data_IF_727969548110
#
_entry.id   IF_727969548110
#
_cell.length_a   1.000
_cell.length_b   1.000
_cell.length_c   1.000
_cell.angle_alpha   90.00
_cell.angle_beta   90.00
_cell.angle_gamma   90.00
#
_symmetry.space_group_name_H-M   'P 1'
#
loop_
_entity.id
_entity.type
_entity.pdbx_description
1 polymer ?
#
# COMPACT_ATOMS: atom_id res chain seq x y z
N UNK A 1 -14.99 -50.14 24.43
CA UNK A 1 -14.10 -49.16 24.63
C UNK A 1 -13.66 -48.68 23.19
N UNK A 2 -14.60 -47.91 22.95
CA UNK A 2 -14.46 -46.83 21.30
C UNK A 2 -14.60 -46.20 21.38
N UNK A 3 -14.46 -45.04 22.00
CA UNK A 3 -15.11 -43.14 22.19
C UNK A 3 -13.67 -42.29 22.79
N UNK A 4 -12.87 -42.68 23.22
CA UNK A 4 -11.81 -42.31 23.47
C UNK A 4 -10.75 -41.41 22.40
N UNK A 5 -10.63 -42.19 21.42
CA UNK A 5 -9.52 -41.32 20.35
C UNK A 5 -10.25 -40.33 19.67
N UNK A 6 -11.05 -40.10 19.00
CA UNK A 6 -12.09 -38.77 18.20
C UNK A 6 -12.02 -37.48 19.44
N UNK A 7 -12.05 -37.53 20.35
CA UNK A 7 -12.10 -36.41 21.12
C UNK A 7 -10.35 -35.82 21.13
N UNK A 8 -9.60 -36.81 20.81
CA UNK A 8 -8.10 -36.07 21.03
C UNK A 8 -7.82 -35.53 19.93
N UNK A 9 -8.16 -36.08 18.49
CA UNK A 9 -7.92 -35.47 17.92
C UNK A 9 -8.27 -34.24 17.11
N UNK A 10 -9.89 -33.87 17.90
CA UNK A 10 -10.21 -32.63 17.87
C UNK A 10 -9.31 -31.21 18.57
N UNK A 11 -9.07 -32.01 20.04
CA UNK A 11 -7.87 -31.25 20.84
C UNK A 11 -6.11 -30.67 20.05
N UNK A 12 -6.11 -31.36 18.84
CA UNK A 12 -4.56 -31.43 18.32
C UNK A 12 -4.82 -30.77 16.90
N UNK A 13 -5.77 -30.69 16.38
CA UNK A 13 -6.43 -29.86 15.42
C UNK A 13 -6.87 -28.03 16.38
N UNK A 14 -7.33 -27.88 16.94
CA UNK A 14 -7.65 -26.88 17.72
C UNK A 14 -6.70 -26.18 18.24
N UNK A 15 -5.40 -27.06 18.64
CA UNK A 15 -4.17 -26.40 19.21
C UNK A 15 -3.17 -26.68 18.06
N UNK A 16 -3.72 -26.42 16.65
CA UNK A 16 -2.75 -26.03 15.87
C UNK A 16 -2.92 -25.14 15.39
N UNK A 17 -4.80 -24.40 15.31
CA UNK A 17 -5.04 -23.48 14.92
C UNK A 17 -5.36 -22.26 15.50
N UNK A 18 -4.59 -21.79 17.15
CA UNK A 18 -4.34 -21.07 17.99
C UNK A 18 -2.92 -20.62 17.91
N UNK A 19 -1.97 -21.27 16.51
CA UNK A 19 -1.09 -20.10 16.69
C UNK A 19 -1.24 -18.78 16.94
N UNK A 20 -1.16 -17.98 18.42
CA UNK A 20 -1.52 -16.51 18.58
C UNK A 20 -0.44 -15.76 17.41
N UNK A 21 -0.93 -15.30 16.70
CA UNK A 21 -0.33 -13.89 16.10
C UNK A 21 -0.50 -13.33 16.78
N UNK A 22 0.54 -13.16 17.53
CA UNK A 22 1.03 -11.90 18.48
C UNK A 22 1.88 -11.10 17.53
N UNK A 23 0.55 -10.23 16.55
CA UNK A 23 1.22 -9.29 15.60
C UNK A 23 1.24 -8.13 16.43
N UNK A 24 2.70 -8.50 17.09
CA UNK A 24 3.82 -7.39 17.43
C UNK A 24 4.15 -6.21 16.24
N UNK A 25 2.73 -5.48 15.81
CA UNK A 25 2.51 -4.71 15.24
C UNK A 25 2.49 -3.14 15.93
N UNK A 26 3.54 -2.34 16.11
CA UNK A 26 3.86 -1.17 17.04
C UNK A 26 3.30 -1.20 18.62
N UNK A 27 3.73 -1.62 18.97
CA UNK A 27 3.58 -0.82 20.54
C UNK A 27 4.32 0.56 20.53
N UNK A 28 3.29 1.48 21.11
CA UNK A 28 3.65 3.20 21.29
C UNK A 28 5.40 2.72 22.09
N UNK A 29 6.05 4.04 21.59
CA UNK A 29 7.42 4.28 21.89
C UNK A 29 7.28 5.18 22.07
N UNK A 30 7.99 5.31 23.58
CA UNK A 30 8.16 6.91 24.21
C UNK A 30 9.91 7.24 23.35
N UNK A 31 9.59 9.00 23.46
CA UNK A 31 11.07 9.19 23.00
C UNK A 31 11.87 8.98 23.70
N UNK A 32 13.17 9.15 22.46
CA UNK A 32 14.17 8.18 23.07
C UNK A 32 14.39 6.67 23.25
N UNK A 33 13.23 6.16 22.42
CA UNK A 33 12.96 4.96 21.96
C UNK A 33 13.35 4.76 20.62
N UNK A 34 14.20 4.88 19.76
CA UNK A 34 14.37 4.63 18.56
C UNK A 34 15.65 3.78 18.29
N UNK A 35 15.01 3.23 17.16
CA UNK A 35 16.76 2.26 16.72
C UNK A 35 17.92 3.16 15.80
N UNK A 36 19.37 2.43 16.40
CA UNK A 36 19.99 3.07 15.19
C UNK A 36 20.62 1.68 14.23
N UNK A 37 20.58 2.51 13.33
CA UNK A 37 20.93 1.29 12.20
C UNK A 37 22.58 1.18 11.24
N UNK A 38 23.50 0.82 11.98
CA UNK A 38 24.55 1.38 11.21
C UNK A 38 25.27 0.36 10.15
N UNK A 39 26.06 1.06 9.53
CA UNK A 39 27.00 0.11 8.38
C UNK A 39 27.88 -1.04 8.93
N UNK A 40 27.56 -2.33 8.46
CA UNK A 40 28.70 -3.33 9.04
C UNK A 40 29.91 -3.31 8.56
N UNK A 41 30.38 -2.70 7.97
CA UNK A 41 31.47 -2.27 7.34
C UNK A 41 32.69 -1.01 7.64
N UNK A 42 31.27 -0.18 7.76
CA UNK A 42 32.06 1.38 7.93
C UNK A 42 31.81 1.60 9.92
N UNK A 43 31.11 1.17 10.22
CA UNK A 43 30.62 1.75 11.52
C UNK A 43 29.49 2.86 11.71
N UNK A 44 29.43 3.45 10.52
CA UNK A 44 29.11 4.66 10.13
C UNK A 44 27.15 4.35 10.03
N UNK A 45 26.55 5.62 10.94
CA UNK A 45 25.11 5.64 10.57
C UNK A 45 24.55 5.54 9.28
N UNK A 46 23.64 4.69 9.37
CA UNK A 46 22.77 5.23 8.27
C UNK A 46 21.13 5.36 8.19
N UNK A 47 21.00 5.04 9.33
CA UNK A 47 19.32 5.35 9.76
C UNK A 47 19.27 5.68 11.19
N UNK A 48 18.34 6.27 11.19
CA UNK A 48 17.60 6.11 12.69
C UNK A 48 15.71 5.92 12.36
N UNK A 49 15.19 4.96 13.19
CA UNK A 49 13.74 5.40 13.10
C UNK A 49 13.22 4.31 14.47
N UNK A 50 11.91 5.53 14.59
CA UNK A 50 10.98 4.47 15.80
C UNK A 50 10.51 3.61 15.62
N UNK A 51 10.29 3.12 14.27
CA UNK A 51 9.49 1.48 13.96
C UNK A 51 10.61 0.25 14.76
N UNK A 52 9.70 -0.23 15.08
CA UNK A 52 11.05 -1.87 15.16
C UNK A 52 12.01 -2.50 13.83
N UNK A 53 12.81 -2.97 14.31
CA UNK A 53 13.85 -3.02 13.17
C UNK A 53 13.75 -4.32 13.94
N UNK A 54 14.16 -5.46 12.35
CA UNK A 54 14.17 -6.67 12.85
C UNK A 54 15.16 -7.16 11.43
N UNK A 55 15.89 -8.38 11.43
CA UNK A 55 16.62 -9.31 10.83
C UNK A 55 15.85 -9.69 9.34
N UNK A 56 16.45 -9.10 8.46
CA UNK A 56 16.57 -8.72 7.14
C UNK A 56 14.81 -7.73 6.69
N UNK A 57 15.21 -6.74 7.30
CA UNK A 57 14.41 -5.78 6.56
C UNK A 57 15.36 -4.86 5.70
N UNK A 58 14.89 -4.44 4.93
CA UNK A 58 15.62 -3.61 3.99
C UNK A 58 15.62 -2.42 3.85
N UNK A 59 16.69 -1.42 3.13
CA UNK A 59 16.79 0.16 3.81
C UNK A 59 17.49 0.72 2.13
N UNK A 60 16.52 1.19 1.44
CA UNK A 60 16.77 1.97 0.02
C UNK A 60 17.49 3.66 1.00
N UNK A 61 18.33 3.85 0.88
CA UNK A 61 18.93 5.24 1.23
C UNK A 61 18.43 6.38 0.21
N UNK A 62 18.57 7.80 0.41
CA UNK A 62 18.23 8.78 -0.54
C UNK A 62 19.38 8.73 -1.69
N UNK A 63 20.39 8.17 -1.25
CA UNK A 63 21.44 8.10 -2.67
C UNK A 63 21.60 6.80 -3.32
N UNK A 64 20.03 6.41 -3.26
CA UNK A 64 19.71 4.92 -4.21
C UNK A 64 21.02 3.77 -3.55
N UNK A 65 20.98 3.52 -2.39
CA UNK A 65 22.41 2.33 -2.02
C UNK A 65 20.71 1.96 -1.40
N UNK A 66 20.73 0.36 -1.46
CA UNK A 66 19.94 -0.83 -0.57
C UNK A 66 21.24 -1.62 0.24
N UNK A 67 20.64 -1.65 1.62
CA UNK A 67 21.01 -2.32 2.77
C UNK A 67 20.18 -3.42 3.26
N UNK A 68 21.01 -4.47 3.42
CA UNK A 68 20.00 -5.58 4.26
C UNK A 68 20.26 -5.89 5.69
N UNK A 69 19.26 -5.47 6.90
CA UNK A 69 19.72 -5.78 8.56
C UNK A 69 20.60 -6.66 8.41
N UNK A 70 21.71 -7.45 9.11
CA UNK A 70 21.92 -8.50 9.15
C UNK A 70 21.97 -8.69 10.44
N UNK A 71 21.90 -7.52 11.67
CA UNK A 71 22.04 -7.43 12.42
C UNK A 71 21.17 -7.18 13.76
N UNK A 72 20.56 -7.30 14.66
CA UNK A 72 19.81 -6.55 15.84
C UNK A 72 19.88 -6.87 16.80
N UNK A 73 19.96 -5.86 17.64
CA UNK A 73 20.20 -6.36 19.50
C UNK A 73 18.55 -5.06 20.01
N UNK A 74 17.97 -6.05 20.00
CA UNK A 74 16.82 -5.27 20.28
C UNK A 74 16.82 -4.79 22.00
N UNK A 75 17.40 -5.61 22.63
CA UNK A 75 17.85 -4.61 23.95
C UNK A 75 18.52 -2.91 24.15
N UNK A 76 19.56 -2.81 23.43
CA UNK A 76 20.06 -1.71 22.80
C UNK A 76 19.62 -0.88 21.94
N UNK A 77 18.75 -1.59 21.06
CA UNK A 77 18.17 -0.79 19.91
C UNK A 77 19.19 -0.39 18.85
N UNK A 78 20.12 -1.12 18.49
CA UNK A 78 21.31 -0.92 17.94
C UNK A 78 21.11 -2.16 16.54
N UNK A 79 20.87 -2.05 15.54
CA UNK A 79 21.21 -2.57 14.14
C UNK A 79 22.38 -2.09 13.23
N UNK A 80 22.90 -3.41 12.53
CA UNK A 80 23.65 -3.50 11.73
C UNK A 80 22.99 -4.10 10.31
N UNK A 81 23.27 -3.65 9.36
CA UNK A 81 23.09 -3.57 7.97
C UNK A 81 24.19 -3.76 7.01
N UNK A 82 24.23 -4.29 6.19
CA UNK A 82 25.01 -5.03 4.96
C UNK A 82 24.60 -4.26 3.93
N UNK A 83 25.78 -3.68 2.63
CA UNK A 83 25.32 -2.86 1.63
C UNK A 83 25.42 -4.19 0.82
N UNK A 84 23.89 -3.77 -0.48
CA UNK A 84 23.71 -5.05 -1.41
C UNK A 84 24.08 -4.39 -2.92
N UNK A 85 23.18 -3.57 -2.94
CA UNK A 85 23.78 -3.06 -4.79
C UNK A 85 23.14 -1.58 -5.15
N UNK A 86 23.64 -0.52 -5.50
CA UNK A 86 23.02 0.28 -5.87
C UNK A 86 21.83 0.23 -6.92
N UNK A 87 20.52 1.28 -6.50
CA UNK A 87 19.43 0.63 -7.22
C UNK A 87 19.44 1.55 -8.35
N UNK A 88 18.69 1.73 -9.51
CA UNK A 88 18.37 1.82 -10.54
C UNK A 88 16.64 2.75 -9.88
N UNK A 89 16.68 3.72 -10.19
CA UNK A 89 15.50 4.34 -9.71
C UNK A 89 14.84 4.15 -11.45
N UNK A 90 13.66 4.03 -11.62
CA UNK A 90 12.67 4.09 -12.65
C UNK A 90 13.13 5.11 -13.51
N UNK A 91 13.12 4.95 -14.88
CA UNK A 91 13.29 6.66 -16.29
C UNK A 91 12.65 7.27 -15.84
N UNK A 92 12.57 8.20 -15.65
CA UNK A 92 11.85 9.80 -15.65
C UNK A 92 12.25 10.41 -17.45
N UNK A 93 10.42 10.29 -17.94
CA UNK A 93 10.19 11.22 -19.51
C UNK A 93 10.43 12.47 -19.05
N UNK A 94 11.64 13.59 -19.04
CA UNK A 94 11.94 14.56 -19.00
C UNK A 94 10.75 15.59 -19.51
N UNK A 95 10.45 15.41 -21.00
CA UNK A 95 9.60 16.21 -21.56
C UNK A 95 8.05 16.02 -20.98
N UNK A 96 7.76 15.08 -20.88
CA UNK A 96 6.23 14.78 -20.46
C UNK A 96 6.54 15.07 -18.76
N UNK A 97 7.67 15.81 -17.86
CA UNK A 97 7.91 16.35 -16.60
C UNK A 97 7.76 17.61 -16.87
N UNK A 98 8.27 18.23 -17.64
CA UNK A 98 7.72 19.87 -18.22
C UNK A 98 6.64 19.93 -18.70
N UNK A 99 5.99 19.44 -18.90
CA UNK A 99 4.77 19.51 -19.56
C UNK A 99 3.88 19.34 -17.94
N UNK A 100 4.08 18.42 -17.16
CA UNK A 100 3.32 18.64 -16.05
C UNK A 100 3.68 19.91 -15.43
N UNK A 101 5.24 19.92 -15.26
CA UNK A 101 5.69 21.11 -14.32
C UNK A 101 4.81 22.10 -14.84
N UNK A 102 4.81 22.89 -16.01
CA UNK A 102 3.95 23.89 -16.34
C UNK A 102 2.19 23.99 -16.48
N UNK A 103 1.79 23.00 -16.37
CA UNK A 103 0.11 22.27 -15.63
C UNK A 103 0.23 22.59 -14.51
N UNK A 104 1.18 22.02 -13.52
CA UNK A 104 1.28 22.56 -12.03
C UNK A 104 1.49 24.05 -11.51
N UNK A 105 2.49 25.14 -12.59
CA UNK A 105 2.24 26.33 -12.26
C UNK A 105 0.97 27.30 -12.81
N UNK A 106 -0.14 26.49 -13.69
CA UNK A 106 -1.12 27.01 -14.04
C UNK A 106 -2.05 27.06 -13.15
N UNK A 107 -3.48 27.72 -13.47
CA UNK A 107 -4.27 28.18 -12.24
C UNK A 107 -5.23 26.77 -12.17
N UNK A 108 -5.57 25.53 -13.04
CA UNK A 108 -6.09 24.97 -12.96
C UNK A 108 -5.21 23.31 -12.42
N UNK A 109 -3.73 23.46 -12.51
CA UNK A 109 -2.95 22.34 -12.09
C UNK A 109 -2.85 21.36 -12.87
N UNK A 110 -2.82 20.13 -12.28
CA UNK A 110 -3.02 18.47 -13.09
C UNK A 110 -4.02 18.66 -13.74
N UNK A 111 -5.18 19.07 -13.75
CA UNK A 111 -6.46 18.86 -13.83
C UNK A 111 -6.27 19.19 -15.67
N UNK A 112 -6.18 20.41 -15.70
CA UNK A 112 -5.60 21.03 -16.98
C UNK A 112 -5.20 19.69 -18.50
N UNK A 113 -4.02 18.88 -17.34
CA UNK A 113 -3.46 17.91 -18.34
C UNK A 113 -3.87 16.03 -18.68
N UNK A 114 -5.38 16.47 -17.31
CA UNK A 114 -6.09 15.12 -17.03
C UNK A 114 -7.14 15.22 -18.43
N UNK A 115 -7.90 16.42 -18.31
CA UNK A 115 -8.66 16.66 -19.27
C UNK A 115 -8.20 16.35 -20.46
N UNK A 116 -7.18 16.63 -20.86
CA UNK A 116 -6.32 16.42 -22.16
C UNK A 116 -6.28 15.10 -22.98
N UNK A 117 -5.39 14.51 -21.56
CA UNK A 117 -5.46 12.95 -21.99
C UNK A 117 -6.87 12.33 -22.25
N UNK A 118 -8.05 12.75 -21.34
CA UNK A 118 -9.26 12.21 -21.56
C UNK A 118 -9.69 12.15 -22.84
N UNK A 119 -9.58 13.32 -23.43
CA UNK A 119 -10.05 14.32 -24.71
C UNK A 119 -9.39 13.38 -26.40
N UNK A 120 -8.02 12.95 -25.72
CA UNK A 120 -7.19 12.25 -26.38
C UNK A 120 -7.41 10.47 -26.76
N UNK A 121 -8.12 9.93 -25.45
CA UNK A 121 -8.49 8.71 -25.20
C UNK A 121 -9.58 8.83 -25.96
N UNK A 122 -10.44 9.42 -26.23
CA UNK A 122 -12.14 9.52 -27.13
C UNK A 122 -11.80 9.04 -28.47
N UNK A 123 -10.70 9.94 -29.05
CA UNK A 123 -10.83 9.87 -30.32
C UNK A 123 -10.20 8.07 -31.05
N UNK A 124 -9.30 7.57 -30.17
CA UNK A 124 -8.85 6.46 -30.47
C UNK A 124 -9.53 4.79 -30.11
N UNK A 125 -10.91 5.59 -30.22
CA UNK A 125 -11.60 4.17 -30.17
C UNK A 125 -13.20 4.29 -30.38
N UNK A 126 -13.40 3.66 -31.91
CA UNK A 126 -14.97 3.66 -31.81
C UNK A 126 -16.02 3.27 -31.11
N UNK A 127 -17.30 3.97 -30.94
CA UNK A 127 -18.51 3.72 -30.52
C UNK A 127 -18.69 2.08 -29.84
N UNK A 128 -18.31 2.03 -28.85
CA UNK A 128 -19.12 1.15 -27.37
C UNK A 128 -19.33 1.99 -26.14
N UNK A 129 -20.28 2.27 -25.59
CA UNK A 129 -20.77 2.85 -24.46
C UNK A 129 -19.82 2.08 -23.46
N UNK A 130 -18.96 2.38 -22.72
CA UNK A 130 -18.20 1.96 -21.68
C UNK A 130 -19.00 2.80 -20.65
N UNK A 131 -19.88 2.07 -19.41
CA UNK A 131 -20.51 2.46 -18.54
C UNK A 131 -19.65 3.72 -17.64
N UNK A 132 -19.87 4.70 -17.58
CA UNK A 132 -19.10 5.92 -17.09
C UNK A 132 -19.16 6.11 -15.50
N UNK A 133 -18.06 6.04 -14.76
CA UNK A 133 -17.78 5.85 -14.25
C UNK A 133 -16.39 5.68 -13.30
N UNK A 134 -16.12 4.60 -14.33
CA UNK A 134 -14.99 4.04 -13.30
C UNK A 134 -13.29 4.82 -13.45
N UNK A 135 -13.35 5.48 -14.28
CA UNK A 135 -11.62 5.97 -14.60
C UNK A 135 -11.73 7.00 -13.65
N UNK A 136 -13.01 7.92 -12.97
CA UNK A 136 -12.61 8.49 -12.31
C UNK A 136 -12.32 7.96 -10.36
N UNK A 137 -12.65 7.07 -10.43
CA UNK A 137 -12.46 5.96 -9.34
C UNK A 137 -10.62 5.68 -9.06
N UNK A 138 -9.99 5.56 -9.90
CA UNK A 138 -8.25 5.74 -9.68
C UNK A 138 -8.18 6.82 -9.39
N UNK A 139 -7.93 8.04 -9.80
CA UNK A 139 -7.80 9.34 -8.77
C UNK A 139 -8.22 9.38 -7.50
N UNK A 140 -9.01 8.59 -7.08
CA UNK A 140 -9.31 8.74 -5.65
C UNK A 140 -8.21 8.35 -4.39
N UNK A 141 -7.98 8.50 -3.45
CA UNK A 141 -6.95 9.14 -2.46
C UNK A 141 -7.57 8.66 -1.11
N UNK A 142 -7.39 8.08 -0.48
CA UNK A 142 -7.90 7.54 0.84
C UNK A 142 -6.63 8.16 1.72
N UNK A 143 -7.03 9.01 2.80
CA UNK A 143 -5.64 9.51 3.99
C UNK A 143 -6.84 9.13 5.00
N UNK A 144 -5.61 8.66 6.24
CA UNK A 144 -5.99 8.29 7.46
C UNK A 144 -5.06 8.00 8.06
N UNK A 145 -4.78 8.49 9.67
CA UNK A 145 -3.64 8.01 10.62
C UNK A 145 -4.14 6.78 11.60
N UNK A 146 -3.40 6.04 11.73
CA UNK A 146 -3.19 4.60 12.56
C UNK A 146 -3.00 4.81 13.53
N UNK A 147 -1.98 5.83 14.19
CA UNK A 147 -1.78 6.78 15.38
C UNK A 147 -2.04 8.01 15.69
N UNK A 148 -3.58 7.96 15.48
CA UNK A 148 -4.36 9.64 15.20
C UNK A 148 -4.27 10.30 16.26
N UNK A 149 -3.22 9.99 17.79
CA UNK A 149 -2.55 10.96 18.65
C UNK A 149 -1.05 11.55 18.65
N UNK A 150 -0.62 10.86 17.25
CA UNK A 150 0.84 11.23 16.90
C UNK A 150 0.97 12.93 17.41
N UNK A 151 1.77 13.51 17.68
CA UNK A 151 2.08 15.13 17.65
C UNK A 151 3.36 15.70 17.77
N UNK A 152 3.58 16.67 17.53
CA UNK A 152 4.96 17.68 16.95
C UNK A 152 5.32 18.55 18.69
N UNK A 153 6.18 18.04 19.13
CA UNK A 153 6.53 19.07 20.59
C UNK A 153 6.91 20.60 20.28
N UNK A 154 7.33 21.00 19.52
CA UNK A 154 7.14 22.63 18.84
C UNK A 154 6.14 23.40 19.31
N UNK A 155 5.33 23.02 18.20
CA UNK A 155 3.93 23.60 17.73
C UNK A 155 2.80 23.06 18.63
N UNK A 156 3.00 21.83 19.08
CA UNK A 156 1.53 20.92 19.57
C UNK A 156 1.57 21.16 21.21
N UNK A 157 2.64 21.13 21.74
CA UNK A 157 2.97 21.12 23.22
C UNK A 157 3.36 19.72 23.60
N UNK A 158 3.05 18.35 23.14
CA UNK A 158 3.26 17.35 23.33
C UNK A 158 3.41 16.42 22.20
N UNK A 159 3.94 15.52 22.50
CA UNK A 159 4.55 14.65 21.38
C UNK A 159 3.17 13.33 20.90
N UNK A 160 2.37 13.23 21.94
CA UNK A 160 0.99 12.50 21.99
C UNK A 160 -0.31 13.21 22.41
N UNK A 161 -1.57 13.46 21.87
CA UNK A 161 -2.60 14.16 22.11
C UNK A 161 -3.83 13.03 22.14
N UNK A 162 -4.83 12.40 23.29
CA UNK A 162 -5.39 11.20 23.24
C UNK A 162 -6.30 11.50 22.13
N UNK A 163 -7.05 13.20 22.55
CA UNK A 163 -8.47 13.20 21.41
C UNK A 163 -8.01 13.86 19.90
N UNK A 164 -6.51 13.63 19.40
CA UNK A 164 -6.29 13.67 18.11
C UNK A 164 -5.05 14.84 17.98
N UNK A 165 -3.60 14.23 17.85
CA UNK A 165 -2.71 15.12 17.53
C UNK A 165 -2.52 15.96 16.42
N UNK A 166 -1.09 16.75 16.21
CA UNK A 166 -0.99 17.08 15.33
C UNK A 166 -0.43 16.56 13.90
N UNK A 167 -0.52 15.34 13.83
CA UNK A 167 -0.22 14.42 12.77
C UNK A 167 -1.80 14.30 11.73
N UNK A 168 -2.68 14.55 12.30
CA UNK A 168 -4.34 14.58 12.05
C UNK A 168 -3.96 16.43 10.96
N UNK A 169 -3.20 16.90 11.01
CA UNK A 169 -3.42 18.08 10.14
C UNK A 169 -2.67 17.97 9.40
N UNK A 170 -1.47 17.40 9.75
CA UNK A 170 -0.47 16.93 8.89
C UNK A 170 -0.95 16.31 7.40
N UNK A 171 -2.47 15.13 7.90
CA UNK A 171 -2.72 14.55 6.51
C UNK A 171 -3.86 15.34 6.10
N UNK A 172 -4.64 16.34 6.93
CA UNK A 172 -5.62 17.20 6.38
C UNK A 172 -4.61 18.06 4.88
N UNK A 173 -3.36 18.61 5.05
CA UNK A 173 -2.63 19.17 4.43
C UNK A 173 -1.96 17.99 2.94
N UNK A 174 -1.67 17.14 4.03
CA UNK A 174 -1.83 16.06 2.38
C UNK A 174 -2.58 16.15 1.73
N UNK A 175 -4.15 15.91 2.19
CA UNK A 175 -5.28 15.87 1.11
C UNK A 175 -5.35 17.24 0.46
N UNK A 176 -5.34 18.23 1.22
CA UNK A 176 -5.41 19.71 0.28
C UNK A 176 -4.50 19.26 -0.76
N UNK A 177 -3.46 19.50 -0.49
CA UNK A 177 -2.12 19.07 -1.71
C UNK A 177 -2.62 17.81 -2.82
N UNK A 178 -3.13 17.09 -2.65
CA UNK A 178 -4.05 16.22 -3.57
C UNK A 178 -5.37 16.91 -4.33
N UNK A 179 -6.02 17.62 -3.46
CA UNK A 179 -6.87 18.49 -3.96
C UNK A 179 -6.36 19.57 -5.07
N UNK A 180 -5.34 20.26 -4.55
CA UNK A 180 -5.34 21.48 -4.97
C UNK A 180 -4.16 20.79 -6.59
N UNK A 181 -4.06 19.54 -6.59
CA UNK A 181 -3.76 18.75 -8.10
C UNK A 181 -5.02 18.27 -8.79
N UNK A 182 -6.21 18.82 -8.70
CA UNK A 182 -7.35 17.93 -9.50
C UNK A 182 -7.45 16.70 -8.99
N UNK A 183 -6.90 15.93 -7.79
CA UNK A 183 -7.09 14.40 -7.12
C UNK A 183 -8.15 14.81 -6.23
N UNK A 184 -8.95 14.08 -6.37
CA UNK A 184 -9.93 13.90 -5.31
C UNK A 184 -9.51 12.81 -4.40
N UNK A 185 -9.19 13.73 -3.17
CA UNK A 185 -8.80 13.26 -1.77
C UNK A 185 -10.06 13.04 -0.62
N UNK A 186 -10.05 12.15 -0.16
CA UNK A 186 -10.57 11.98 1.41
C UNK A 186 -10.04 11.73 2.78
N UNK A 187 -10.00 12.52 3.60
CA UNK A 187 -9.19 12.55 5.13
C UNK A 187 -10.20 11.86 5.45
N UNK A 188 -10.04 10.58 6.34
CA UNK A 188 -10.85 10.21 7.44
C UNK A 188 -10.10 10.72 8.85
N UNK A 189 -10.68 11.22 9.59
CA UNK A 189 -10.29 11.87 10.85
C UNK A 189 -10.80 11.03 12.35
N UNK A 190 -10.79 9.41 11.90
CA UNK A 190 -11.45 8.75 13.33
C UNK A 190 -10.50 8.69 14.14
N UNK A 191 -10.64 8.89 15.12
CA UNK A 191 -9.44 8.08 15.85
C UNK A 191 -9.03 7.13 16.44
N UNK A 192 -8.06 6.58 16.61
CA UNK A 192 -7.45 5.67 16.44
C UNK A 192 -6.93 5.23 17.88
N UNK A 193 -6.76 6.13 18.98
CA UNK A 193 -6.44 5.76 20.58
C UNK A 193 -7.14 4.73 21.24
N UNK A 194 -6.21 3.73 22.43
CA UNK A 194 -4.99 4.33 22.38
C UNK A 194 -4.10 3.91 21.74
N UNK A 195 -2.52 4.25 21.46
CA UNK A 195 -1.30 3.98 20.85
C UNK A 195 -1.17 2.71 21.14
N UNK A 196 -1.87 1.43 20.40
CA UNK A 196 -1.24 0.35 20.74
C UNK A 196 -1.22 -0.51 19.91
N UNK A 197 -0.93 -1.91 19.89
CA UNK A 197 -0.89 -2.94 18.95
C UNK A 197 -2.51 -3.01 18.37
N UNK A 198 -3.48 -2.79 19.27
CA UNK A 198 -4.87 -2.75 18.84
C UNK A 198 -5.29 -1.67 17.64
N UNK A 199 -4.32 -0.42 17.60
CA UNK A 199 -4.31 0.46 16.31
C UNK A 199 -5.14 0.42 14.99
N UNK A 200 -3.51 -0.41 14.64
CA UNK A 200 -4.17 -0.97 13.30
C UNK A 200 -5.08 -1.73 13.30
N UNK A 201 -6.10 -2.77 14.13
CA UNK A 201 -6.91 -2.87 13.72
C UNK A 201 -7.80 -2.18 13.95
N UNK A 202 -8.24 -0.84 14.46
CA UNK A 202 -9.02 0.67 14.50
C UNK A 202 -8.63 1.15 13.31
N UNK A 203 -7.61 1.37 12.77
CA UNK A 203 -7.67 1.99 11.09
C UNK A 203 -7.86 1.38 9.62
N UNK A 204 -7.56 -0.35 10.11
CA UNK A 204 -7.76 -0.96 9.16
C UNK A 204 -9.50 -0.91 9.19
N UNK A 205 -10.42 -1.13 9.60
CA UNK A 205 -12.06 -0.47 9.64
C UNK A 205 -11.82 0.29 8.72
N UNK A 206 -11.27 2.02 9.40
CA UNK A 206 -11.43 3.26 8.29
C UNK A 206 -11.12 2.88 7.18
N UNK A 207 -9.74 2.29 6.70
CA UNK A 207 -9.19 2.23 5.47
C UNK A 207 -10.07 0.90 4.50
N UNK A 208 -10.68 0.17 5.41
CA UNK A 208 -11.71 -0.68 4.59
C UNK A 208 -12.91 0.16 4.24
N UNK A 209 -13.74 1.07 4.97
CA UNK A 209 -14.89 2.43 4.77
C UNK A 209 -14.16 3.21 3.51
N UNK A 210 -13.37 3.95 4.00
CA UNK A 210 -12.91 4.54 2.70
C UNK A 210 -12.73 3.95 1.03
N UNK A 211 -12.09 2.78 1.49
CA UNK A 211 -12.40 1.64 0.02
C UNK A 211 -13.79 1.71 -0.35
N UNK A 212 -14.80 1.22 0.51
CA UNK A 212 -15.90 0.62 0.09
C UNK A 212 -17.04 1.54 0.41
N UNK A 213 -17.27 3.09 0.80
CA UNK A 213 -17.58 4.05 0.80
C UNK A 213 -17.40 5.15 -0.37
N UNK A 214 -16.55 5.55 -0.25
CA UNK A 214 -15.43 6.50 -0.96
C UNK A 214 -15.28 6.03 -2.15
N UNK A 215 -14.93 4.64 -2.21
CA UNK A 215 -14.33 4.19 -3.75
C UNK A 215 -12.78 4.38 -3.91
N UNK A 216 -11.85 5.19 -2.90
CA UNK A 216 -10.74 4.93 -3.21
C UNK A 216 -10.20 4.02 -3.37
N UNK A 217 -9.17 4.26 -4.36
CA UNK A 217 -7.93 2.77 -4.90
C UNK A 217 -6.93 3.36 -4.31
N UNK A 218 -6.40 3.97 -3.86
CA UNK A 218 -5.12 4.24 -3.22
C UNK A 218 -5.21 4.52 -1.79
N UNK A 219 -4.62 4.41 -0.73
CA UNK A 219 -4.57 4.23 0.72
C UNK A 219 -3.17 4.92 1.19
N UNK A 220 -3.21 5.76 1.80
CA UNK A 220 -2.19 6.49 2.50
C UNK A 220 -2.21 6.61 3.61
N UNK A 221 -1.25 6.04 4.74
CA UNK A 221 -1.25 6.05 6.43
C UNK A 221 -0.17 6.80 6.69
N UNK A 222 -0.69 7.88 7.62
CA UNK A 222 0.49 9.19 7.70
C UNK A 222 0.71 8.97 9.10
N UNK A 223 1.85 8.92 9.32
CA UNK A 223 2.53 8.77 10.36
C UNK A 223 3.66 10.03 10.64
N UNK A 224 4.13 9.99 11.90
CA UNK A 224 5.42 10.84 12.33
C UNK A 224 6.71 9.89 12.96
N UNK A 225 7.93 9.89 13.05
CA UNK A 225 8.51 9.31 13.64
C UNK A 225 9.02 9.75 14.84
N UNK A 226 10.24 8.75 15.71
CA UNK A 226 10.30 9.47 16.68
C UNK A 226 11.72 9.59 17.57
N UNK A 227 12.68 10.11 16.51
CA UNK A 227 13.70 10.26 16.07
C UNK A 227 14.97 11.71 16.22
N UNK A 228 15.34 11.63 16.49
CA UNK A 228 16.23 13.77 16.79
C UNK A 228 16.08 14.11 14.90
N UNK A 229 15.93 15.26 15.69
CA UNK A 229 15.47 16.52 14.08
C UNK A 229 16.45 16.27 13.77
N UNK A 230 17.58 15.94 13.32
CA UNK A 230 18.71 16.20 12.47
C UNK A 230 18.26 15.18 11.61
N UNK A 231 17.49 13.95 11.73
CA UNK A 231 17.58 13.07 10.56
C UNK A 231 16.45 13.28 9.22
N UNK A 232 15.48 14.40 9.86
CA UNK A 232 14.59 15.11 9.04
C UNK A 232 14.30 16.16 8.71
N UNK A 233 15.51 17.04 8.75
CA UNK A 233 15.50 18.43 8.77
C UNK A 233 15.88 18.33 7.41
N UNK A 234 15.10 19.36 6.57
CA UNK A 234 15.56 19.63 4.85
C UNK A 234 14.93 20.73 4.71
N UNK A 235 15.49 21.78 3.29
CA UNK A 235 14.66 22.62 2.38
C UNK A 235 14.38 22.32 1.19
N UNK A 236 13.20 22.49 0.94
CA UNK A 236 12.48 22.38 -0.04
C UNK A 236 12.46 23.60 -0.91
N UNK A 237 12.92 24.45 -2.18
CA UNK A 237 12.89 25.54 -2.82
C UNK A 237 12.76 26.86 -1.88
N UNK A 238 14.09 26.75 -0.76
CA UNK A 238 14.30 27.55 0.30
C UNK A 238 13.08 27.61 1.06
N UNK A 239 12.43 26.98 1.23
CA UNK A 239 10.98 26.91 2.50
C UNK A 239 11.61 25.71 3.50
N UNK A 240 11.77 26.06 4.49
CA UNK A 240 11.73 25.31 5.78
C UNK A 240 10.51 24.05 5.34
N UNK A 241 11.43 22.71 5.54
CA UNK A 241 10.49 21.67 5.23
C UNK A 241 11.01 20.50 6.00
N UNK A 242 10.07 18.98 6.14
CA UNK A 242 10.65 17.64 6.40
C UNK A 242 10.96 17.29 5.41
N UNK A 243 11.99 16.11 5.51
CA UNK A 243 11.99 14.93 4.43
C UNK A 243 10.91 13.89 4.75
N UNK A 244 10.72 13.27 4.14
CA UNK A 244 9.27 11.62 4.24
C UNK A 244 10.03 10.52 4.00
N UNK A 245 9.61 9.92 5.01
CA UNK A 245 10.01 8.42 4.57
C UNK A 245 9.01 7.86 4.09
N UNK A 246 9.34 6.99 3.31
CA UNK A 246 8.09 5.86 3.12
C UNK A 246 8.43 4.13 3.72
N UNK A 247 7.43 3.99 4.28
CA UNK A 247 7.42 2.59 4.92
C UNK A 247 6.93 1.62 3.93
N UNK A 248 7.21 0.33 3.57
CA UNK A 248 6.84 -0.98 2.67
C UNK A 248 6.82 -1.86 3.36
N UNK A 249 5.92 -2.65 3.88
CA UNK A 249 5.13 -3.88 4.81
C UNK A 249 5.55 -5.30 4.05
N UNK A 250 7.02 -6.12 4.45
CA UNK A 250 7.28 -7.10 4.26
C UNK A 250 6.51 -8.56 3.91
N UNK A 251 5.34 -8.21 4.76
CA UNK A 251 4.61 -9.27 4.77
C UNK A 251 3.10 -8.31 4.26
N UNK A 252 3.34 -7.54 3.77
CA UNK A 252 1.97 -7.27 2.72
C UNK A 252 1.77 -8.15 1.38
N UNK A 253 0.41 -8.49 0.64
CA UNK A 253 0.76 -9.63 -0.14
C UNK A 253 0.80 -8.56 -1.77
N UNK A 254 0.93 -7.49 -2.07
CA UNK A 254 0.77 -6.17 -2.69
C UNK A 254 2.12 -5.76 -2.90
N UNK A 255 2.95 -6.55 -2.39
CA UNK A 255 4.59 -5.88 -1.91
C UNK A 255 5.07 -5.58 -2.92
N UNK A 256 5.33 -5.81 -4.07
CA UNK A 256 5.90 -5.70 -5.17
C UNK A 256 5.45 -4.40 -5.78
N UNK A 257 4.15 -3.97 -6.20
CA UNK A 257 3.25 -3.61 -6.38
C UNK A 257 3.08 -2.15 -5.27
N UNK A 258 3.20 -2.15 -4.31
CA UNK A 258 3.75 -0.93 -3.63
C UNK A 258 4.64 -1.02 -3.20
N UNK A 259 6.06 -1.58 -3.40
CA UNK A 259 7.21 -1.16 -3.65
C UNK A 259 7.42 -0.37 -5.35
N UNK A 260 6.89 -0.98 -5.99
CA UNK A 260 7.09 -0.02 -7.41
C UNK A 260 6.66 1.18 -7.41
N UNK A 261 5.40 1.55 -6.65
CA UNK A 261 4.62 3.16 -6.43
C UNK A 261 5.74 3.56 -5.63
N UNK A 262 6.09 2.78 -4.94
CA UNK A 262 6.85 3.83 -3.98
C UNK A 262 8.73 4.27 -4.74
N UNK A 263 9.18 3.12 -5.45
CA UNK A 263 10.06 3.77 -6.48
C UNK A 263 9.82 4.88 -7.48
N UNK A 264 8.43 4.48 -8.01
CA UNK A 264 8.09 5.74 -8.83
C UNK A 264 7.90 7.30 -8.27
N UNK A 265 7.42 7.31 -7.42
CA UNK A 265 7.08 8.61 -6.13
C UNK A 265 8.54 8.97 -6.07
N UNK A 266 9.19 7.96 -5.61
CA UNK A 266 10.97 8.27 -5.89
C UNK A 266 11.68 8.83 -6.82
N UNK A 267 11.35 8.27 -7.92
CA UNK A 267 12.10 8.78 -9.00
C UNK A 267 11.54 10.01 -9.13
N UNK A 268 9.96 10.42 -9.48
CA UNK A 268 9.07 11.68 -9.32
C UNK A 268 9.98 12.90 -8.62
N UNK A 269 9.77 12.40 -7.32
CA UNK A 269 10.18 13.22 -6.17
C UNK A 269 11.46 13.63 -5.79
N UNK A 270 12.64 12.65 -6.53
CA UNK A 270 13.99 13.65 -6.57
C UNK A 270 13.98 14.61 -8.02
N UNK A 271 13.82 14.13 -8.75
CA UNK A 271 13.75 14.90 -10.07
C UNK A 271 12.68 16.52 -9.99
N UNK A 272 11.74 16.48 -8.85
CA UNK A 272 10.83 17.76 -8.71
C UNK A 272 11.16 18.14 -7.70
N UNK A 273 11.59 17.65 -6.64
CA UNK A 273 12.00 18.03 -5.24
C UNK A 273 13.11 17.58 -4.60
N UNK A 274 13.80 17.81 -4.77
CA UNK A 274 15.50 17.54 -4.60
C UNK A 274 15.22 17.32 -3.05
N UNK A 275 15.75 16.37 -2.09
CA UNK A 275 15.94 15.94 -1.21
C UNK A 275 14.52 15.78 -0.27
N UNK A 276 13.49 15.68 -0.30
CA UNK A 276 12.14 15.18 0.00
C UNK A 276 11.72 13.81 0.42
N UNK A 277 12.44 13.27 -0.31
CA UNK A 277 12.71 11.82 0.38
C UNK A 277 14.21 11.41 1.19
N UNK A 278 13.24 11.53 2.16
CA UNK A 278 14.37 10.56 2.90
C UNK A 278 15.27 9.56 2.40
N UNK A 279 14.30 8.06 2.28
CA UNK A 279 14.54 6.99 2.28
C UNK A 279 13.27 6.06 2.01
N UNK A 280 13.35 4.89 1.64
CA UNK A 280 12.07 3.31 2.37
C UNK A 280 12.61 2.83 2.28
N UNK A 281 12.39 2.44 3.54
CA UNK A 281 12.27 1.39 4.77
C UNK A 281 11.14 0.23 4.50
N UNK A 282 11.73 -0.70 4.21
CA UNK A 282 11.17 -2.06 4.17
C UNK A 282 11.27 -2.30 5.14
N UNK A 283 10.05 -2.66 6.11
CA UNK A 283 9.54 -3.43 7.80
C UNK A 283 9.19 -4.54 8.08
N UNK A 284 9.54 -4.96 8.88
CA UNK A 284 8.36 -6.63 9.04
C UNK A 284 6.70 -6.11 9.44
N UNK A 285 6.32 -5.83 8.57
CA UNK A 285 4.29 -5.52 9.05
C UNK A 285 3.99 -5.70 7.85
N UNK A 286 3.02 -5.33 7.99
CA UNK A 286 2.21 -4.95 7.23
C UNK A 286 1.39 -4.15 6.73
N UNK A 287 1.01 -3.46 7.86
CA UNK A 287 0.37 -2.12 7.79
C UNK A 287 -0.59 -1.47 7.12
N UNK A 288 -1.38 -2.44 6.77
CA UNK A 288 -2.64 -2.68 6.01
C UNK A 288 -2.50 -2.51 4.59
N UNK A 289 -1.30 -2.91 4.01
CA UNK A 289 -1.28 -2.41 2.50
C UNK A 289 -0.93 -4.12 2.08
N UNK A 290 -2.06 -4.64 2.62
CA UNK A 290 -2.66 -5.86 1.95
C UNK A 290 -4.17 -5.40 1.22
N UNK A 291 -4.39 -4.55 1.62
CA UNK A 291 -5.86 -3.84 1.32
C UNK A 291 -5.90 -3.75 -0.46
N UNK A 292 -4.49 -2.74 -0.54
CA UNK A 292 -4.49 -2.38 -1.84
C UNK A 292 -2.77 -2.27 -2.47
N UNK A 293 -2.88 -2.63 -4.13
CA UNK A 293 -1.89 -2.32 -4.34
C UNK A 293 -1.39 -0.65 -4.73
N UNK A 294 -2.12 0.05 -4.44
CA UNK A 294 -1.58 1.67 -3.97
C UNK A 294 -1.73 1.72 -3.09
N UNK A 295 -1.32 1.19 -1.83
CA UNK A 295 -0.79 1.30 0.06
C UNK A 295 0.30 1.81 -0.01
N UNK A 296 0.11 3.34 0.68
CA UNK A 296 1.64 3.66 1.31
C UNK A 296 1.42 3.94 2.59
N UNK A 297 2.60 4.20 3.81
CA UNK A 297 2.52 4.23 4.48
C UNK A 297 3.96 5.50 4.87
N UNK A 298 3.80 6.63 5.25
CA UNK A 298 4.57 8.03 5.33
C UNK A 298 4.94 8.37 6.66
N UNK A 299 5.94 8.82 6.95
CA UNK A 299 6.65 9.14 8.26
C UNK A 299 6.83 10.35 7.71
N UNK A 300 6.21 11.69 8.42
CA UNK A 300 6.38 12.72 7.70
C UNK A 300 6.47 13.51 8.95
N UNK A 301 8.38 13.65 9.18
CA UNK A 301 9.12 14.07 9.77
C UNK A 301 9.12 13.35 11.25
N UNK A 302 9.48 14.23 12.44
CA UNK A 302 9.62 13.32 13.72
C UNK A 302 9.07 14.47 14.76
N UNK A 303 8.59 14.29 15.86
CA UNK A 303 7.94 14.99 16.86
C UNK A 303 8.95 16.13 17.46
N UNK A 304 10.25 16.41 17.18
CA UNK A 304 10.92 17.27 17.83
C UNK A 304 10.53 18.54 16.72
N UNK A 305 10.14 18.47 15.41
CA UNK A 305 9.75 19.46 14.61
C UNK A 305 8.92 20.10 14.92
N UNK A 306 8.83 21.28 14.47
CA UNK A 306 7.23 22.29 14.02
C UNK A 306 7.08 21.40 13.08
N UNK A 307 5.09 21.58 13.53
CA UNK A 307 4.55 20.93 12.77
C UNK A 307 4.17 21.46 10.92
N UNK A 308 4.66 22.74 11.33
CA UNK A 308 4.34 23.23 10.21
C UNK A 308 5.62 22.96 8.71
N UNK A 309 6.70 21.91 9.09
CA UNK A 309 7.84 21.62 8.07
C UNK A 309 7.04 20.54 7.09
N UNK A 310 6.61 19.05 8.39
CA UNK A 310 5.62 18.27 7.99
C UNK A 310 4.23 18.50 6.90
N UNK A 311 3.93 19.32 6.79
CA UNK A 311 2.09 20.59 5.99
C UNK A 311 2.97 20.70 5.01
N UNK A 312 4.36 21.33 5.23
CA UNK A 312 5.31 21.89 3.83
C UNK A 312 5.19 20.94 2.88
N UNK A 313 6.21 19.63 3.29
CA UNK A 313 6.53 18.84 2.68
C UNK A 313 5.47 17.51 2.19
N UNK A 314 4.28 17.82 2.96
CA UNK A 314 2.84 17.08 2.47
C UNK A 314 2.58 17.54 1.25
N UNK A 315 2.66 19.01 0.89
CA UNK A 315 2.31 19.48 -0.12
C UNK A 315 3.12 19.06 -1.74
N UNK A 316 4.60 18.92 -1.24
CA UNK A 316 4.99 18.42 -2.41
C UNK A 316 4.72 16.97 -2.45
N UNK A 317 5.02 16.41 -1.57
CA UNK A 317 4.84 14.64 -1.77
C UNK A 317 3.45 14.23 -2.51
N UNK A 318 2.58 15.17 -2.05
CA UNK A 318 1.27 14.75 -3.01
C UNK A 318 1.02 15.19 -4.39
N UNK A 319 2.40 16.70 -4.52
CA UNK A 319 2.83 16.65 -6.10
C UNK A 319 3.21 15.76 -6.94
N UNK A 320 4.16 14.96 -6.04
CA UNK A 320 5.32 14.39 -6.95
C UNK A 320 4.49 13.01 -6.66
N UNK A 321 3.43 12.02 -5.88
CA UNK A 321 2.87 10.90 -5.79
C UNK A 321 1.53 11.25 -7.24
N UNK A 322 0.75 12.50 -7.21
CA UNK A 322 -0.12 12.75 -8.02
C UNK A 322 0.27 12.49 -9.59
N UNK A 323 1.82 13.13 -9.67
CA UNK A 323 2.66 13.16 -10.80
C UNK A 323 2.94 11.89 -11.59
N UNK A 324 3.43 10.74 -10.39
CA UNK A 324 3.74 9.36 -10.45
C UNK A 324 3.07 8.51 -10.79
N UNK A 325 1.54 8.91 -10.33
CA UNK A 325 0.40 8.15 -10.81
C UNK A 325 -0.20 8.25 -12.22
N UNK A 326 -0.56 9.62 -11.85
CA UNK A 326 -1.00 10.31 -13.26
C UNK A 326 -0.45 10.97 -14.55
N UNK A 327 0.92 11.23 -14.18
CA UNK A 327 1.23 12.13 -15.12
C UNK A 327 1.79 11.54 -16.36
N UNK A 328 1.86 9.91 -16.84
CA UNK A 328 2.29 9.57 -17.45
C UNK A 328 4.06 9.81 -17.63
N UNK A 329 4.84 10.21 -16.74
CA UNK A 329 5.95 10.21 -16.62
C UNK A 329 6.87 9.52 -16.57
N UNK A 330 6.81 8.21 -16.03
CA UNK A 330 7.58 7.23 -15.77
C UNK A 330 7.87 6.11 -16.97
N UNK A 331 8.62 6.14 -17.86
CA UNK A 331 8.85 5.51 -18.96
C UNK A 331 8.55 3.89 -18.47
N UNK A 332 7.81 3.23 -19.20
CA UNK A 332 7.49 1.65 -19.28
C UNK A 332 9.54 1.32 -19.44
N UNK A 333 9.85 0.41 -18.49
CA UNK A 333 10.90 0.07 -19.14
C UNK A 333 10.85 -1.07 -20.01
N UNK A 334 11.13 -0.85 -21.42
CA UNK A 334 11.37 -1.47 -22.59
C UNK A 334 11.92 -2.89 -21.89
N UNK A 335 10.89 -3.58 -21.52
CA UNK A 335 10.97 -5.22 -21.33
C UNK A 335 11.44 -5.37 -22.67
N UNK A 336 12.42 -6.11 -23.11
CA UNK A 336 12.81 -6.94 -24.01
C UNK A 336 11.65 -7.99 -24.67
N UNK A 337 10.30 -7.43 -24.29
CA UNK A 337 9.05 -8.04 -25.58
C UNK A 337 10.24 -8.36 -26.88
N UNK A 338 11.24 -9.11 -26.32
CA UNK A 338 11.37 -10.18 -27.57
C UNK A 338 9.73 -10.26 -28.39
N UNK A 339 9.67 -9.81 -29.67
CA UNK A 339 8.42 -10.38 -30.38
C UNK A 339 8.39 -11.58 -30.56
N UNK A 340 7.45 -12.10 -29.36
CA UNK A 340 7.13 -13.62 -29.48
C UNK A 340 5.90 -13.51 -30.91
N UNK A 341 6.46 -13.66 -31.71
CA UNK A 341 5.80 -13.90 -33.54
C UNK A 341 4.53 -15.01 -32.57
N UNK A 342 3.65 -14.51 -33.09
CA UNK A 342 2.30 -15.63 -32.67
C UNK A 342 2.52 -17.25 -33.41
N UNK A 343 3.05 -18.14 -32.39
CA UNK A 343 3.35 -19.17 -32.74
C UNK A 343 1.98 -19.69 -33.32
N UNK A 344 1.98 -20.45 -34.38
CA UNK A 344 0.65 -21.23 -34.72
C UNK A 344 0.08 -22.30 -33.82
N UNK A 345 -1.80 -22.36 -33.54
CA UNK A 345 -2.39 -22.76 -32.73
C UNK A 345 -1.63 -24.45 -32.33
N UNK A 346 -1.58 -24.28 -31.07
CA UNK A 346 -1.27 -25.95 -30.53
C UNK A 346 -2.50 -25.80 -29.63
N UNK A 347 -3.15 -26.66 -30.14
CA UNK A 347 -4.94 -26.78 -29.32
C UNK A 347 -4.50 -27.46 -28.32
N UNK A 348 -4.47 -27.74 -26.78
CA UNK A 348 -3.80 -28.51 -25.77
C UNK A 348 -3.83 -28.21 -24.42
N UNK A 349 -3.72 -27.15 -24.16
CA UNK A 349 -2.94 -26.64 -22.44
C UNK A 349 -4.37 -25.95 -21.55
N UNK A 350 -4.95 -24.98 -21.86
CA UNK A 350 -6.37 -24.45 -21.12
C UNK A 350 -7.47 -25.05 -20.99
N UNK A 351 -7.79 -26.44 -21.29
CA UNK A 351 -8.93 -27.14 -21.30
C UNK A 351 -8.83 -27.81 -19.37
N UNK A 352 -7.35 -28.36 -19.46
CA UNK A 352 -7.17 -29.34 -18.24
C UNK A 352 -7.34 -28.56 -17.02
N UNK A 353 -6.90 -27.44 -17.15
CA UNK A 353 -6.94 -27.26 -15.66
C UNK A 353 -8.25 -25.91 -15.06
N UNK A 354 -8.63 -25.71 -16.06
CA UNK A 354 -10.64 -25.54 -15.92
C UNK A 354 -11.44 -26.66 -16.06
N UNK A 355 -11.17 -28.16 -16.12
CA UNK A 355 -11.86 -28.74 -16.11
C UNK A 355 -11.21 -29.56 -14.52
N UNK A 356 -9.75 -29.26 -14.40
CA UNK A 356 -9.01 -29.71 -13.22
C UNK A 356 -9.80 -29.02 -11.73
N UNK A 357 -10.16 -27.98 -11.87
CA UNK A 357 -11.00 -27.06 -11.27
C UNK A 357 -12.25 -27.14 -10.71
N UNK A 358 -13.10 -27.61 -12.29
CA UNK A 358 -14.30 -27.94 -12.35
C UNK A 358 -14.46 -29.18 -11.17
N UNK A 359 -13.45 -30.09 -11.65
CA UNK A 359 -13.64 -31.30 -11.08
C UNK A 359 -12.72 -31.43 -9.66
N UNK A 360 -12.42 -30.52 -9.29
CA UNK A 360 -12.32 -30.16 -7.62
C UNK A 360 -13.07 -29.67 -6.69
N UNK A 361 -14.34 -28.15 -7.73
CA UNK A 361 -14.79 -27.77 -6.45
C UNK A 361 -16.52 -29.27 -7.13
N UNK A 362 -16.47 -29.39 -7.84
CA UNK A 362 -17.95 -30.57 -8.31
C UNK A 362 -17.54 -31.66 -7.25
N UNK A 363 -16.32 -32.14 -7.26
CA UNK A 363 -16.11 -33.28 -6.32
C UNK A 363 -15.99 -32.74 -4.91
N UNK A 364 -15.58 -31.95 -4.18
CA UNK A 364 -15.71 -31.57 -3.19
C UNK A 364 -17.00 -30.94 -2.67
N UNK A 365 -18.12 -30.40 -3.22
CA UNK A 365 -19.01 -30.17 -3.42
C UNK A 365 -20.24 -31.93 -3.22
N UNK A 366 -19.92 -33.14 -4.12
CA UNK A 366 -20.13 -34.17 -3.89
C UNK A 366 -19.98 -34.63 -2.59
N UNK A 367 -18.43 -34.69 -2.12
CA UNK A 367 -18.14 -35.05 -1.07
C UNK A 367 -18.64 -34.49 0.58
N UNK A 368 -18.88 -33.18 0.42
CA UNK A 368 -19.71 -32.46 1.45
C UNK A 368 -21.28 -32.72 1.32
N UNK A 369 -22.03 -32.74 0.37
CA UNK A 369 -23.27 -33.47 0.36
C UNK A 369 -23.21 -34.86 1.05
N UNK A 370 -22.58 -35.72 0.58
CA UNK A 370 -22.80 -36.85 1.04
C UNK A 370 -22.63 -36.92 2.43
N UNK A 371 -21.78 -36.61 3.11
CA UNK A 371 -21.29 -36.52 4.81
C UNK A 371 -22.16 -35.54 5.31
N UNK A 372 -22.77 -34.41 4.74
CA UNK A 372 -23.96 -33.40 5.54
C UNK A 372 -25.26 -34.48 5.56
N UNK A 373 -25.51 -34.96 4.14
CA UNK A 373 -27.01 -35.90 4.12
C UNK A 373 -26.71 -37.33 4.47
N UNK A 374 -27.72 -37.53 5.36
CA UNK A 374 -27.39 -38.98 5.36
C UNK A 374 -28.24 -39.87 4.52
N UNK A 375 -28.18 -41.07 4.16
CA UNK A 375 -28.08 -41.74 2.84
C UNK A 375 -29.42 -42.10 2.15
N UNK A 376 -30.54 -41.91 3.17
CA UNK A 376 -31.19 -42.02 1.91
C UNK A 376 -32.27 -40.61 1.64
N UNK A 377 -31.80 -39.44 2.04
CA UNK A 377 -32.49 -38.03 1.41
C UNK A 377 -31.24 -37.68 -0.38
N UNK A 378 -30.69 -38.06 -0.42
CA UNK A 378 -29.35 -37.83 -1.53
C UNK A 378 -30.74 -38.05 -2.98
N UNK A 379 -31.09 -38.74 -3.11
CA UNK A 379 -31.74 -39.19 -4.16
C UNK A 379 -32.92 -38.62 -5.04
N UNK A 380 -33.44 -38.02 -3.84
CA UNK A 380 -34.66 -36.56 -3.61
C UNK A 380 -33.66 -35.38 -4.38
N UNK A 381 -32.54 -34.96 -3.82
CA UNK A 381 -31.96 -33.70 -3.99
C UNK A 381 -31.43 -33.50 -4.93
N UNK A 382 -30.62 -34.73 -5.54
CA UNK A 382 -30.11 -34.29 -7.28
C UNK A 382 -31.30 -34.87 -8.48
N UNK A 383 -32.69 -35.28 -7.90
CA UNK A 383 -34.42 -35.24 -9.12
C UNK A 383 -34.22 -33.26 -8.93
N UNK A 384 -33.98 -32.74 -8.11
CA UNK A 384 -34.87 -31.33 -8.29
C UNK A 384 -32.84 -30.81 -9.14
N UNK A 385 -32.04 -30.77 -8.79
CA UNK A 385 -30.90 -30.12 -9.39
C UNK A 385 -30.92 -30.21 -11.00
N UNK A 386 -31.24 -31.43 -11.76
CA UNK A 386 -31.03 -31.67 -12.45
C UNK A 386 -32.50 -30.65 -13.45
N UNK A 387 -33.88 -30.15 -12.85
CA UNK A 387 -35.01 -29.92 -13.38
C UNK A 387 -33.92 -28.24 -13.00
N UNK A 388 -33.72 -28.03 -11.90
CA UNK A 388 -33.15 -26.25 -12.37
C UNK A 388 -32.21 -25.77 -13.14
N UNK A 389 -31.16 -26.61 -13.03
CA UNK A 389 -29.83 -26.42 -13.42
C UNK A 389 -30.72 -26.61 -15.12
N UNK A 390 -31.25 -27.18 -15.99
CA UNK A 390 -32.56 -27.19 -17.11
C UNK A 390 -32.89 -25.49 -17.16
N UNK A 391 -33.44 -25.29 -16.77
CA UNK A 391 -33.93 -23.71 -16.30
C UNK A 391 -32.76 -22.59 -16.47
N UNK A 392 -31.80 -22.74 -16.35
CA UNK A 392 -31.33 -22.39 -15.82
C UNK A 392 -30.15 -21.81 -17.08
N UNK A 393 -29.75 -22.57 -18.21
CA UNK A 393 -29.06 -22.74 -19.37
C UNK A 393 -30.05 -22.41 -20.20
N UNK A 394 -31.03 -21.52 -20.51
CA UNK A 394 -31.77 -21.14 -21.57
C UNK A 394 -31.91 -21.68 -22.60
N UNK A 395 -33.37 -21.96 -22.54
CA UNK A 395 -33.83 -22.04 -24.16
C UNK A 395 -33.20 -21.21 -25.61
N UNK A 396 -32.44 -22.10 -26.50
CA UNK A 396 -32.12 -21.63 -27.77
C UNK A 396 -34.13 -21.38 -28.28
N UNK A 397 -34.29 -20.23 -29.30
CA UNK A 397 -35.02 -20.13 -29.82
C UNK A 397 -34.35 -20.05 -31.33
N UNK A 398 -34.18 -21.30 -31.98
CA UNK A 398 -34.35 -21.66 -33.24
C UNK A 398 -35.38 -20.86 -34.31
N UNK A 399 -35.13 -19.74 -34.94
CA UNK A 399 -35.75 -19.09 -36.50
C UNK A 399 -36.05 -20.22 -37.63
N UNK A 400 -36.90 -20.99 -37.47
CA UNK A 400 -37.71 -20.25 -39.21
C UNK A 400 -39.27 -20.18 -39.07
#
# INVERSE_FOLDING_TARGET
>A
MRNKGRILLCFILIGVLVSANFSFVDAYRKPGEYFTVYNSNSDKVLFMTGIEVTRGDQYLSGDNKMYEVTRVNTSSRIAYADFINDVQLPKINLEALERVKLALDGPEGLAALFLAQEEEGEEGEGEGERPGGWENLERRVGIYTTHSAESYVPTDGEESIEEGGGIIQVASKLSEGFQNQGVEATHDETNHVPHDAGAYKRSRRTAMELMTEQGVASLIDVHRDAVPVEQYNTEINGKPASKVRMVIGRRNQNFKANEELAMHVKAVADEMHPGLIKDIFYAKGDYNQDLTPRAMLLEMGTFEQERQRPETSAGYFAEAVTTAMFGGVVEDEDGDTEDVAPEAESDGGSGAGIMGLIAVVGGGGLAFLFLSSGGKEWKSKLGNFKDEFRNFLGRSKNKK
#
